data_IF_377869773262
#
_entry.id   IF_377869773262
#
_cell.length_a   1.000
_cell.length_b   1.000
_cell.length_c   1.000
_cell.angle_alpha   90.00
_cell.angle_beta   90.00
_cell.angle_gamma   90.00
#
_symmetry.space_group_name_H-M   'P 1'
#
loop_
_entity.id
_entity.type
_entity.pdbx_description
1 polymer ?
#
# COMPACT_ATOMS: atom_id res chain seq x y z
N UNK A 1 -9.67 0.19 0.89
CA UNK A 1 -8.93 1.58 1.38
C UNK A 1 -9.11 1.44 2.94
N UNK A 2 -9.90 0.30 3.86
CA UNK A 2 -10.01 0.79 5.38
C UNK A 2 -8.63 0.36 5.91
N UNK A 3 -8.18 -0.83 5.49
CA UNK A 3 -6.78 -1.40 5.60
C UNK A 3 -5.26 -0.63 6.28
N UNK A 4 -5.63 -0.24 5.03
CA UNK A 4 -4.15 0.69 5.23
C UNK A 4 -3.67 2.13 6.05
N UNK A 5 -4.84 2.22 6.46
CA UNK A 5 -5.02 3.07 7.38
C UNK A 5 -5.10 2.80 9.01
N UNK A 6 -5.29 1.46 9.11
CA UNK A 6 -4.94 0.72 10.14
C UNK A 6 -3.50 0.76 10.56
N UNK A 7 -2.87 0.34 9.18
CA UNK A 7 -1.30 0.25 9.44
C UNK A 7 -0.63 1.76 9.19
N UNK A 8 -1.45 3.11 9.49
CA UNK A 8 -0.82 3.76 9.77
C UNK A 8 -0.24 4.46 8.37
N UNK A 9 0.07 3.75 7.32
CA UNK A 9 0.29 4.21 5.77
C UNK A 9 -0.77 4.92 4.71
N UNK A 10 -0.23 6.18 4.57
CA UNK A 10 -1.67 6.93 3.81
C UNK A 10 -0.49 6.55 2.23
N UNK A 11 -1.32 6.10 1.50
CA UNK A 11 -1.00 6.22 -0.06
C UNK A 11 -2.21 6.81 -1.02
N UNK A 12 -2.23 6.58 -2.08
CA UNK A 12 -2.90 7.26 -3.50
C UNK A 12 -3.22 6.05 -4.38
N UNK A 13 -4.47 5.38 -4.23
CA UNK A 13 -3.93 3.78 -5.55
C UNK A 13 -3.64 4.60 -7.42
N UNK A 14 -3.40 3.86 -7.55
CA UNK A 14 -3.09 3.91 -9.07
C UNK A 14 -4.29 4.21 -9.78
N UNK A 15 -5.27 3.79 -9.73
CA UNK A 15 -6.33 4.13 -10.34
C UNK A 15 -7.14 5.23 -10.57
N UNK A 16 -6.60 6.18 -9.72
CA UNK A 16 -6.54 7.39 -9.80
C UNK A 16 -6.06 8.37 -10.47
N UNK A 17 -5.08 7.31 -11.62
CA UNK A 17 -4.03 8.31 -12.55
C UNK A 17 -4.08 7.39 -13.92
N UNK A 18 -4.81 6.37 -14.14
CA UNK A 18 -5.11 6.07 -15.39
C UNK A 18 -6.92 5.96 -15.99
N UNK A 19 -6.92 6.52 -16.61
CA UNK A 19 -8.23 6.52 -17.30
C UNK A 19 -8.81 5.09 -18.29
N UNK A 20 -7.92 4.69 -18.13
CA UNK A 20 -8.22 3.17 -19.21
C UNK A 20 -8.81 2.06 -18.14
N UNK A 21 -8.93 1.97 -17.09
CA UNK A 21 -8.95 0.93 -16.14
C UNK A 21 -7.83 0.25 -15.11
N UNK A 22 -6.47 0.94 -15.72
CA UNK A 22 -5.57 0.05 -15.53
C UNK A 22 -5.33 1.07 -14.49
N UNK A 23 -4.37 0.85 -13.41
CA UNK A 23 -3.57 1.13 -12.17
C UNK A 23 -4.39 0.51 -10.95
N UNK A 24 -4.99 -1.00 -10.92
CA UNK A 24 -5.62 -1.66 -9.60
C UNK A 24 -4.02 -2.13 -8.96
N UNK A 25 -2.89 -2.67 -9.49
CA UNK A 25 -1.78 -2.65 -8.73
C UNK A 25 -1.05 -1.89 -8.40
N UNK A 26 -0.98 -0.80 -8.79
CA UNK A 26 -0.34 0.36 -8.41
C UNK A 26 -0.54 1.48 -7.70
N UNK A 27 0.56 2.02 -6.98
CA UNK A 27 0.41 2.97 -5.66
C UNK A 27 1.09 4.13 -5.77
N UNK A 28 1.06 5.29 -5.88
CA UNK A 28 1.85 6.32 -5.48
C UNK A 28 2.09 7.02 -4.26
N UNK A 29 3.43 6.61 -3.66
CA UNK A 29 4.07 7.08 -2.05
C UNK A 29 4.70 8.77 -2.46
N UNK A 30 4.36 9.52 -1.87
CA UNK A 30 5.43 10.61 -1.32
C UNK A 30 6.27 10.37 -0.05
N UNK A 31 7.48 10.74 -0.45
CA UNK A 31 8.52 11.16 0.63
C UNK A 31 8.76 13.00 0.88
N UNK A 32 8.01 13.72 0.33
CA UNK A 32 8.37 15.22 0.19
C UNK A 32 8.33 15.42 2.05
N UNK A 33 7.74 15.11 2.96
CA UNK A 33 7.34 15.76 3.88
C UNK A 33 7.57 14.79 5.28
N UNK A 34 7.95 13.54 4.99
CA UNK A 34 8.11 12.78 6.31
C UNK A 34 9.82 12.56 6.41
N UNK A 35 9.94 12.32 7.79
CA UNK A 35 11.41 12.19 7.82
C UNK A 35 12.20 10.83 8.06
N UNK A 36 13.28 10.89 7.68
CA UNK A 36 13.70 9.56 6.92
C UNK A 36 13.35 8.46 8.00
N UNK A 37 13.08 8.39 9.16
CA UNK A 37 13.02 7.26 10.06
C UNK A 37 11.53 7.34 10.26
N UNK A 38 10.75 8.17 9.85
CA UNK A 38 9.28 7.63 9.61
C UNK A 38 9.15 7.24 8.39
N UNK A 39 9.93 7.27 7.27
CA UNK A 39 9.45 6.61 5.82
C UNK A 39 10.27 5.00 5.66
N UNK A 40 11.08 4.87 6.67
CA UNK A 40 11.58 3.64 7.24
C UNK A 40 10.20 2.44 7.82
N UNK A 41 9.81 3.41 8.91
CA UNK A 41 8.65 2.94 9.47
C UNK A 41 7.43 2.42 8.69
N UNK A 42 7.02 3.45 7.89
CA UNK A 42 5.85 3.28 6.94
C UNK A 42 6.24 2.25 6.09
N UNK A 43 7.64 1.92 5.56
CA UNK A 43 8.24 0.79 4.60
C UNK A 43 7.47 -0.62 5.42
N UNK A 44 7.91 -0.15 6.30
CA UNK A 44 8.14 -1.70 6.89
C UNK A 44 6.36 -1.95 7.83
N UNK A 45 6.00 -1.12 7.68
CA UNK A 45 4.49 -1.06 8.07
C UNK A 45 3.51 -1.35 6.49
N UNK A 46 3.81 -1.13 5.09
CA UNK A 46 3.31 -1.53 4.04
C UNK A 46 4.00 -2.71 3.93
N UNK A 47 5.42 -3.05 4.08
CA UNK A 47 5.62 -4.47 3.59
C UNK A 47 4.62 -5.68 4.15
N UNK A 48 4.85 -5.45 5.56
CA UNK A 48 3.94 -6.37 6.55
C UNK A 48 2.30 -6.61 5.78
N UNK A 49 1.47 -5.42 5.43
CA UNK A 49 0.02 -5.74 5.31
C UNK A 49 0.11 -6.12 3.89
N UNK A 50 1.13 -5.92 2.83
CA UNK A 50 1.40 -6.76 1.74
C UNK A 50 1.95 -8.05 1.78
N UNK A 51 2.42 -8.64 2.57
CA UNK A 51 2.88 -9.92 2.96
C UNK A 51 1.17 -10.52 3.74
N UNK A 52 0.90 -10.14 4.55
CA UNK A 52 -0.80 -10.33 5.55
C UNK A 52 -1.73 -10.84 3.85
N UNK A 53 -1.67 -9.90 3.16
CA UNK A 53 -2.99 -9.91 2.24
C UNK A 53 -2.06 -11.47 1.14
N UNK A 54 -1.38 -10.83 0.61
CA UNK A 54 -0.71 -11.92 -0.30
C UNK A 54 -1.23 -13.36 0.18
N UNK A 55 -0.64 -13.47 1.93
CA UNK A 55 -0.91 -15.15 2.37
C UNK A 55 -2.04 -15.17 2.48
N UNK A 56 -3.01 -14.14 2.64
CA UNK A 56 -4.62 -14.27 2.76
C UNK A 56 -5.18 -14.93 0.97
N UNK A 57 -4.33 -14.54 0.34
CA UNK A 57 -5.14 -14.62 -0.91
C UNK A 57 -5.14 -16.06 -1.55
N UNK A 58 -3.61 -16.44 -1.26
CA UNK A 58 -3.04 -17.80 -1.23
C UNK A 58 -3.42 -18.75 -0.31
N UNK A 59 -4.19 -18.46 0.68
CA UNK A 59 -5.02 -19.48 1.53
C UNK A 59 -6.38 -19.51 0.52
N UNK A 60 -7.03 -18.51 0.30
CA UNK A 60 -8.27 -17.77 -0.50
C UNK A 60 -8.32 -18.79 -1.74
N UNK A 61 -6.87 -19.45 -2.13
CA UNK A 61 -7.27 -19.56 -3.66
C UNK A 61 -6.74 -21.01 -3.45
N UNK A 62 -6.77 -21.87 -2.13
CA UNK A 62 -6.48 -23.16 -1.60
C UNK A 62 -8.21 -23.86 -1.58
#
# INVERSE_FOLDING_TARGET
MPKAIVAKVAFVPGSAFYADGFGSWQMRLSYCHPTPERIREGVKALGNVIKQEMSRRGTALR
#
